data_IF_404436658924
#
_entry.id   IF_404436658924
#
_cell.length_a   1.000
_cell.length_b   1.000
_cell.length_c   1.000
_cell.angle_alpha   90.00
_cell.angle_beta   90.00
_cell.angle_gamma   90.00
#
_symmetry.space_group_name_H-M   'P 1'
#
loop_
_entity.id
_entity.type
_entity.pdbx_description
1 polymer ?
#
# COMPACT_ATOMS: atom_id res chain seq x y z
N UNK A 1 38.72 -19.15 -43.17
CA UNK A 1 38.97 -18.26 -42.30
C UNK A 1 38.15 -17.46 -41.98
N UNK A 2 37.65 -16.66 -43.26
CA UNK A 2 36.53 -15.19 -43.18
C UNK A 2 34.97 -15.70 -42.41
N UNK A 3 34.82 -17.03 -42.83
CA UNK A 3 33.19 -16.80 -42.10
C UNK A 3 33.14 -16.83 -41.01
N UNK A 4 34.11 -17.90 -40.23
CA UNK A 4 34.30 -17.77 -38.70
C UNK A 4 34.52 -16.29 -37.85
N UNK A 5 34.96 -15.38 -38.59
CA UNK A 5 35.38 -13.79 -38.30
C UNK A 5 34.04 -13.37 -38.32
N UNK A 6 33.70 -13.12 -39.79
CA UNK A 6 31.87 -12.64 -39.53
C UNK A 6 30.71 -13.03 -38.87
N UNK A 7 31.31 -14.74 -38.19
CA UNK A 7 30.53 -15.29 -37.26
C UNK A 7 30.07 -14.57 -35.70
N UNK A 8 31.71 -14.62 -35.50
CA UNK A 8 32.05 -13.97 -34.34
C UNK A 8 31.28 -12.29 -34.08
N UNK A 9 31.53 -11.62 -34.79
CA UNK A 9 31.23 -10.15 -35.58
C UNK A 9 29.79 -10.37 -35.23
N UNK A 10 29.09 -11.23 -35.79
CA UNK A 10 27.57 -11.18 -35.42
C UNK A 10 27.42 -11.24 -34.63
N UNK A 11 27.47 -12.81 -33.71
CA UNK A 11 27.34 -13.02 -32.59
C UNK A 11 27.54 -11.95 -31.33
N UNK A 12 28.45 -11.04 -31.46
CA UNK A 12 28.92 -9.75 -30.87
C UNK A 12 28.13 -8.82 -30.66
N UNK A 13 27.92 -8.71 -31.97
CA UNK A 13 26.80 -7.76 -32.48
C UNK A 13 24.81 -7.88 -31.50
N UNK A 14 25.03 -9.00 -31.62
CA UNK A 14 23.34 -9.53 -31.32
C UNK A 14 23.61 -9.85 -29.49
N UNK A 15 24.55 -9.92 -29.25
CA UNK A 15 24.67 -9.63 -27.76
C UNK A 15 24.62 -8.44 -27.19
N UNK A 16 25.36 -7.33 -27.91
CA UNK A 16 25.38 -5.95 -27.58
C UNK A 16 24.12 -5.39 -27.56
N UNK A 17 23.77 -6.07 -28.53
CA UNK A 17 21.84 -5.56 -29.24
C UNK A 17 20.79 -5.96 -28.05
N UNK A 18 20.87 -6.90 -27.47
CA UNK A 18 20.30 -7.58 -26.55
C UNK A 18 20.85 -7.28 -24.94
N UNK A 19 21.53 -6.63 -24.85
CA UNK A 19 22.27 -6.21 -23.66
C UNK A 19 21.39 -4.39 -23.75
N UNK A 20 21.68 -3.91 -24.86
CA UNK A 20 20.86 -2.56 -25.07
C UNK A 20 19.34 -2.69 -25.32
N UNK A 21 18.82 -3.41 -25.32
CA UNK A 21 17.58 -3.60 -24.89
C UNK A 21 16.88 -3.90 -23.99
N UNK A 22 17.63 -4.63 -22.62
CA UNK A 22 17.30 -4.51 -21.24
C UNK A 22 17.73 -3.81 -21.05
N UNK A 23 18.49 -2.72 -20.91
CA UNK A 23 18.57 -1.29 -20.30
C UNK A 23 17.66 -0.16 -21.02
N UNK A 24 16.89 -0.14 -22.22
CA UNK A 24 15.83 0.20 -23.01
C UNK A 24 14.20 0.08 -22.19
N UNK A 25 14.02 -1.78 -21.68
CA UNK A 25 12.84 -1.96 -21.34
C UNK A 25 12.87 -1.34 -19.62
N UNK A 26 14.19 -1.43 -19.02
CA UNK A 26 14.59 -1.20 -17.71
C UNK A 26 13.86 0.30 -17.73
N UNK A 27 14.35 1.34 -18.32
CA UNK A 27 14.43 2.25 -18.48
C UNK A 27 13.47 3.12 -18.91
N UNK A 28 12.23 2.51 -19.93
CA UNK A 28 10.88 2.90 -19.64
C UNK A 28 10.32 1.96 -20.00
N UNK A 29 9.23 1.44 -18.92
CA UNK A 29 8.42 0.53 -18.92
C UNK A 29 7.37 1.02 -19.40
N UNK A 30 6.69 0.47 -20.79
CA UNK A 30 5.82 0.44 -21.63
C UNK A 30 4.23 0.18 -20.63
N UNK A 31 3.42 0.89 -21.08
CA UNK A 31 2.25 1.27 -19.77
C UNK A 31 1.55 -0.41 -20.46
N UNK A 32 1.61 -1.35 -19.75
CA UNK A 32 1.10 -2.92 -20.01
C UNK A 32 -0.37 -2.24 -20.30
N UNK A 33 -0.86 -3.04 -21.29
CA UNK A 33 -2.25 -3.15 -21.49
C UNK A 33 -2.88 -3.70 -20.42
N UNK A 34 -3.61 -3.68 -19.51
CA UNK A 34 -4.32 -4.47 -18.60
C UNK A 34 -5.14 -5.33 -18.74
N UNK A 35 -4.89 -6.50 -19.16
CA UNK A 35 -5.45 -7.94 -19.00
C UNK A 35 -5.84 -7.86 -17.34
N UNK A 36 -7.72 -7.83 -17.90
CA UNK A 36 -8.57 -8.06 -16.80
C UNK A 36 -8.83 -9.44 -16.48
N UNK A 37 -7.88 -10.36 -16.00
CA UNK A 37 -7.95 -11.37 -15.36
C UNK A 37 -9.06 -11.64 -14.32
N UNK A 38 -10.19 -11.83 -14.90
CA UNK A 38 -11.35 -12.10 -14.41
C UNK A 38 -10.97 -13.20 -13.31
N UNK A 39 -10.49 -13.42 -11.77
CA UNK A 39 -10.41 -14.46 -11.42
C UNK A 39 -11.56 -14.72 -11.00
N UNK A 40 -12.82 -15.44 -11.49
CA UNK A 40 -14.19 -15.79 -10.91
C UNK A 40 -13.68 -16.77 -9.27
N UNK A 41 -13.35 -15.90 -8.61
CA UNK A 41 -13.73 -16.79 -6.98
C UNK A 41 -14.99 -17.08 -6.71
N UNK A 42 -14.89 -18.84 -6.90
CA UNK A 42 -15.67 -19.44 -6.41
C UNK A 42 -16.52 -19.04 -5.33
N UNK A 43 -18.09 -18.90 -4.89
CA UNK A 43 -18.75 -18.21 -4.00
C UNK A 43 -18.44 -19.68 -3.52
N UNK A 44 -18.13 -19.42 -2.12
CA UNK A 44 -18.01 -20.21 -1.16
C UNK A 44 -17.21 -20.40 0.13
N UNK A 45 -18.02 -19.57 0.87
CA UNK A 45 -17.81 -19.80 2.18
C UNK A 45 -16.77 -19.27 2.90
N UNK A 46 -16.32 -17.87 3.09
CA UNK A 46 -14.85 -17.47 3.19
C UNK A 46 -15.47 -16.09 3.45
N UNK A 47 -16.68 -15.65 3.82
CA UNK A 47 -17.05 -13.91 3.86
C UNK A 47 -17.30 -13.40 4.97
N UNK A 48 -16.60 -14.30 5.88
CA UNK A 48 -17.05 -13.48 7.42
C UNK A 48 -15.98 -13.15 8.02
N UNK A 49 -14.50 -12.95 7.19
CA UNK A 49 -12.95 -12.49 7.65
C UNK A 49 -12.25 -12.26 7.05
N UNK A 50 -12.76 -11.65 5.35
CA UNK A 50 -12.05 -10.93 4.75
C UNK A 50 -11.09 -9.16 4.91
N UNK A 51 -9.74 -9.64 5.43
CA UNK A 51 -9.02 -8.62 5.36
C UNK A 51 -9.69 -7.48 4.01
N UNK A 52 -10.00 -6.14 4.04
CA UNK A 52 -9.92 -5.46 3.21
C UNK A 52 -9.26 -4.64 2.79
N UNK A 53 -9.12 -4.10 1.09
CA UNK A 53 -7.78 -3.30 0.57
C UNK A 53 -8.48 -2.10 0.70
N UNK A 54 -6.92 -1.06 0.81
CA UNK A 54 -6.59 -0.26 1.21
C UNK A 54 -7.60 0.96 0.01
N UNK A 55 -8.25 1.72 0.32
CA UNK A 55 -9.05 2.20 -0.25
C UNK A 55 -8.94 4.30 -0.43
N UNK A 56 -9.45 4.96 -1.25
CA UNK A 56 -8.93 5.84 -1.52
C UNK A 56 -9.75 7.07 -0.44
N UNK A 57 -8.44 7.84 0.04
CA UNK A 57 -8.85 9.05 1.45
C UNK A 57 -8.01 9.53 1.39
N UNK A 58 -8.30 10.41 2.80
CA UNK A 58 -7.59 11.56 2.94
C UNK A 58 -6.08 11.17 3.60
N UNK A 59 -5.09 11.55 3.51
CA UNK A 59 -3.84 11.26 4.01
C UNK A 59 -3.54 11.79 5.12
N UNK A 60 -3.56 11.69 6.31
CA UNK A 60 -2.64 12.59 7.26
C UNK A 60 -1.21 11.78 7.79
N UNK A 61 -0.59 12.84 8.44
CA UNK A 61 0.83 12.98 8.52
C UNK A 61 0.87 13.06 10.23
N UNK A 62 1.84 11.71 10.70
CA UNK A 62 1.81 12.23 12.15
C UNK A 62 3.74 11.69 12.52
N UNK A 63 4.55 12.65 12.85
CA UNK A 63 5.37 12.94 13.38
C UNK A 63 5.66 12.65 14.60
N UNK A 64 6.56 11.61 15.07
CA UNK A 64 7.37 11.97 16.21
C UNK A 64 8.90 11.84 16.12
N UNK A 65 10.11 12.48 17.28
CA UNK A 65 11.35 11.85 17.56
C UNK A 65 11.72 11.42 16.54
N UNK A 66 11.53 9.94 16.19
CA UNK A 66 11.98 9.00 15.83
C UNK A 66 11.21 8.16 14.52
N UNK A 67 9.96 8.43 14.32
CA UNK A 67 9.06 7.86 13.39
C UNK A 67 7.99 9.32 12.60
N UNK A 68 7.83 9.33 11.07
CA UNK A 68 7.25 9.94 10.23
C UNK A 68 6.36 8.93 9.50
N UNK A 69 4.87 8.80 10.19
CA UNK A 69 4.17 7.84 9.55
C UNK A 69 3.01 8.97 8.63
N UNK A 70 2.74 8.02 7.73
CA UNK A 70 1.05 8.55 6.79
C UNK A 70 -0.10 7.47 7.17
N UNK A 71 -0.94 8.34 7.54
CA UNK A 71 -2.26 7.12 7.74
C UNK A 71 -3.35 7.80 6.78
N UNK A 72 -3.72 6.64 6.19
CA UNK A 72 -5.20 6.93 5.21
C UNK A 72 -6.57 6.58 5.83
N UNK A 73 -7.04 7.72 6.45
CA UNK A 73 -8.25 7.95 7.21
C UNK A 73 -9.69 7.17 6.23
N UNK A 74 -9.57 6.40 5.53
CA UNK A 74 -10.04 5.24 4.60
C UNK A 74 -9.47 4.04 5.01
N UNK A 75 -10.22 3.78 6.71
CA UNK A 75 -9.74 2.47 7.52
C UNK A 75 -8.51 2.38 8.37
N UNK A 76 -7.88 3.70 8.29
CA UNK A 76 -6.62 3.63 9.14
C UNK A 76 -5.47 3.00 8.90
N UNK A 77 -4.93 2.86 8.15
CA UNK A 77 -4.05 1.88 7.20
C UNK A 77 -2.90 3.03 7.68
N UNK A 78 -1.19 2.82 7.73
CA UNK A 78 -0.13 3.17 7.50
C UNK A 78 0.38 2.56 6.28
N UNK A 79 0.10 3.74 5.27
CA UNK A 79 0.79 3.50 3.71
C UNK A 79 2.38 3.89 3.82
N UNK A 80 2.85 4.90 4.48
CA UNK A 80 4.02 4.99 4.69
C UNK A 80 4.74 5.00 5.90
N UNK A 81 5.68 4.72 6.24
CA UNK A 81 6.85 4.74 7.43
C UNK A 81 8.28 5.01 7.19
N UNK A 82 8.46 6.42 7.75
CA UNK A 82 10.01 6.70 8.05
C UNK A 82 10.50 6.32 9.24
N UNK A 83 11.57 6.18 9.32
CA UNK A 83 12.55 5.67 10.20
C UNK A 83 13.36 6.86 10.39
N UNK A 84 13.48 8.03 11.35
CA UNK A 84 13.98 9.40 10.87
C UNK A 84 15.02 9.04 11.63
N UNK A 85 15.44 8.11 12.90
CA UNK A 85 16.61 8.19 13.42
C UNK A 85 17.81 7.21 12.33
N UNK A 86 17.26 6.69 11.66
CA UNK A 86 18.05 5.53 10.64
C UNK A 86 18.17 6.33 9.26
N UNK A 87 19.29 6.52 8.34
CA UNK A 87 19.81 7.14 7.27
C UNK A 87 19.35 5.60 6.41
N UNK A 88 18.93 6.51 5.22
CA UNK A 88 18.65 5.21 4.29
C UNK A 88 19.86 4.33 3.58
N UNK A 89 20.50 4.93 3.55
CA UNK A 89 22.10 4.71 3.30
C UNK A 89 23.22 5.29 3.95
N UNK A 90 24.31 4.43 3.61
CA UNK A 90 25.84 5.04 4.66
C UNK A 90 26.00 6.13 4.08
N UNK A 91 25.77 7.26 4.88
CA UNK A 91 26.35 8.52 4.44
C UNK A 91 25.15 9.41 3.87
N UNK A 92 23.70 8.79 3.94
CA UNK A 92 23.09 9.48 2.94
C UNK A 92 22.09 10.57 4.39
N UNK A 93 21.37 12.18 4.14
CA UNK A 93 20.74 12.81 5.21
C UNK A 93 19.24 12.53 4.93
N UNK A 94 18.87 11.56 4.28
CA UNK A 94 17.46 11.12 3.89
C UNK A 94 17.18 9.87 5.30
N UNK A 95 15.53 10.29 5.66
CA UNK A 95 15.49 9.21 6.51
C UNK A 95 14.95 7.37 5.50
N UNK A 96 15.24 6.06 6.31
CA UNK A 96 15.08 4.94 6.14
C UNK A 96 13.37 5.08 5.70
N UNK A 97 13.25 4.34 4.53
CA UNK A 97 11.56 4.42 4.56
C UNK A 97 11.36 2.93 4.63
N UNK A 98 10.74 2.16 5.38
CA UNK A 98 9.96 0.77 6.12
C UNK A 98 9.11 0.48 5.59
N UNK A 99 7.47 1.53 5.55
CA UNK A 99 6.91 1.30 5.23
C UNK A 99 6.55 1.90 3.55
N UNK A 100 6.01 1.39 2.67
CA UNK A 100 5.63 2.57 1.35
C UNK A 100 4.64 1.97 0.48
N UNK A 101 4.21 2.98 -0.11
CA UNK A 101 3.34 2.69 -0.98
C UNK A 101 3.51 3.49 -2.30
N UNK A 102 4.15 2.71 -3.49
CA UNK A 102 4.10 3.49 -4.91
C UNK A 102 3.83 2.32 -5.70
N UNK A 103 3.60 2.71 -7.15
CA UNK A 103 2.97 1.84 -8.08
C UNK A 103 3.94 0.75 -8.48
N UNK A 104 5.39 0.62 -7.92
CA UNK A 104 6.15 -0.31 -8.35
C UNK A 104 6.72 -1.60 -6.89
N UNK A 105 5.78 -0.87 -5.67
CA UNK A 105 6.13 -1.19 -4.45
C UNK A 105 5.20 -1.28 -3.43
N UNK A 106 4.75 -1.81 -2.31
CA UNK A 106 3.78 -1.91 -1.82
C UNK A 106 3.79 -2.68 -0.35
N UNK A 107 4.12 -1.94 0.55
CA UNK A 107 4.76 -2.58 1.74
C UNK A 107 3.41 -1.33 3.46
N UNK A 108 2.41 -2.33 3.62
CA UNK A 108 1.73 -1.48 4.46
C UNK A 108 1.23 -2.17 5.98
N UNK A 109 1.12 -1.33 6.86
CA UNK A 109 0.32 -1.87 8.11
C UNK A 109 -1.01 -1.31 7.89
N UNK A 110 -1.84 -2.51 7.97
CA UNK A 110 -3.13 -2.61 7.66
C UNK A 110 -4.20 -2.85 8.78
N UNK A 111 -5.07 -1.99 9.66
CA UNK A 111 -5.82 -2.64 10.61
C UNK A 111 -7.12 -2.05 10.60
N UNK A 112 -8.14 -3.15 11.24
CA UNK A 112 -9.77 -2.74 11.00
C UNK A 112 -10.49 -3.82 11.97
N UNK A 113 -11.82 -3.59 11.85
CA UNK A 113 -12.48 -4.07 12.85
C UNK A 113 -13.47 -4.67 11.88
N UNK A 114 -13.30 -6.36 11.58
CA UNK A 114 -14.16 -7.20 10.59
C UNK A 114 -15.02 -8.25 11.35
N UNK A 115 -15.42 -9.32 10.92
CA UNK A 115 -16.90 -9.97 11.42
C UNK A 115 -17.98 -9.47 11.35
N UNK A 116 -19.35 -10.33 11.46
CA UNK A 116 -20.54 -10.14 10.98
C UNK A 116 -20.60 -8.68 11.38
N UNK A 117 -20.58 -7.89 11.95
CA UNK A 117 -20.91 -6.32 12.51
C UNK A 117 -19.75 -5.31 12.14
N UNK A 118 -18.41 -5.66 11.43
CA UNK A 118 -17.53 -5.30 11.48
C UNK A 118 -17.50 -4.45 10.14
N UNK A 119 -16.97 -2.57 10.38
CA UNK A 119 -17.05 -1.91 9.26
C UNK A 119 -16.18 -1.89 8.61
N UNK A 120 -15.12 -3.19 8.75
CA UNK A 120 -13.90 -2.89 7.51
C UNK A 120 -14.73 -4.15 6.60
N UNK A 121 -15.54 -5.28 7.69
CA UNK A 121 -15.88 -6.65 6.75
C UNK A 121 -16.27 -5.68 5.50
N UNK A 122 -15.83 -6.13 3.95
CA UNK A 122 -15.71 -6.08 2.74
C UNK A 122 -17.58 -6.56 2.48
N UNK A 123 -18.03 -7.32 3.26
CA UNK A 123 -19.42 -8.05 3.57
C UNK A 123 -20.94 -6.68 4.15
N UNK A 124 -20.23 -5.41 4.43
CA UNK A 124 -20.39 -4.42 5.70
C UNK A 124 -20.34 -3.61 4.44
N UNK A 125 -19.65 -3.50 3.55
CA UNK A 125 -19.86 -1.93 2.70
C UNK A 125 -18.62 -2.21 2.41
N UNK A 126 -18.23 -0.64 2.05
CA UNK A 126 -17.11 0.33 1.72
C UNK A 126 -16.22 0.55 3.22
N UNK A 127 -14.82 -0.24 3.22
CA UNK A 127 -14.43 0.76 4.38
C UNK A 127 -14.89 2.07 5.25
N UNK A 128 -15.04 2.34 6.66
CA UNK A 128 -15.31 3.44 7.03
C UNK A 128 -14.26 4.01 6.58
N UNK A 129 -14.66 5.44 6.72
CA UNK A 129 -13.84 6.93 6.13
C UNK A 129 -14.03 7.61 8.00
N UNK A 130 -13.19 7.78 8.44
CA UNK A 130 -12.88 8.38 9.73
C UNK A 130 -12.64 9.88 9.51
N UNK A 131 -12.92 10.65 10.62
CA UNK A 131 -12.69 11.98 10.79
C UNK A 131 -11.92 12.14 11.66
N UNK A 132 -10.83 12.84 11.23
CA UNK A 132 -10.03 13.95 12.25
C UNK A 132 -9.77 14.80 12.23
N UNK A 133 -9.30 15.88 13.31
CA UNK A 133 -9.38 16.97 13.58
C UNK A 133 -8.08 17.78 12.97
N UNK A 134 -6.78 17.74 12.49
CA UNK A 134 -6.09 17.78 11.60
C UNK A 134 -5.41 16.75 10.82
N UNK A 135 -4.64 17.36 9.60
CA UNK A 135 -4.38 16.58 8.46
C UNK A 135 -2.73 16.28 8.81
N UNK A 136 -2.21 17.08 9.86
CA UNK A 136 -0.69 16.53 10.39
C UNK A 136 -0.72 16.77 12.18
N UNK A 137 -0.02 16.07 12.53
CA UNK A 137 0.53 15.49 14.16
C UNK A 137 1.74 15.86 14.71
N UNK A 138 1.91 16.29 15.47
CA UNK A 138 3.47 16.26 15.77
C UNK A 138 3.89 16.26 17.27
N UNK A 139 4.11 14.86 17.60
CA UNK A 139 4.73 14.92 19.12
C UNK A 139 5.56 16.52 19.60
N UNK A 140 4.92 16.74 20.71
CA UNK A 140 5.56 18.29 20.99
C UNK A 140 6.84 18.03 22.19
N UNK A 141 7.69 19.27 22.18
CA UNK A 141 8.62 18.88 23.05
C UNK A 141 8.62 18.75 24.15
N UNK A 142 8.87 17.78 25.21
CA UNK A 142 8.50 17.39 26.36
C UNK A 142 7.51 16.59 26.96
N UNK A 143 7.12 15.89 25.34
CA UNK A 143 6.02 15.02 25.88
C UNK A 143 6.48 13.59 24.93
N UNK A 144 5.88 12.64 25.85
CA UNK A 144 6.38 11.03 25.31
C UNK A 144 5.16 10.63 25.39
N UNK A 145 4.09 11.51 24.68
CA UNK A 145 3.00 10.49 24.26
C UNK A 145 2.03 11.66 23.06
N UNK A 146 1.79 10.98 21.95
CA UNK A 146 1.31 11.59 20.81
C UNK A 146 -0.37 10.80 20.59
N UNK A 147 -1.65 11.17 20.71
CA UNK A 147 -2.61 10.34 20.64
C UNK A 147 -3.81 11.41 19.25
N UNK A 148 -3.97 10.38 18.27
CA UNK A 148 -4.86 11.14 17.09
C UNK A 148 -5.95 10.12 17.70
N UNK A 149 -6.81 10.48 17.70
CA UNK A 149 -8.62 9.72 17.28
C UNK A 149 -9.08 9.52 16.13
N UNK A 150 -9.35 9.21 15.64
CA UNK A 150 -10.33 8.99 14.75
C UNK A 150 -11.53 8.33 14.57
N UNK A 151 -12.59 9.51 14.34
CA UNK A 151 -13.98 8.57 14.51
C UNK A 151 -14.77 8.71 13.51
N UNK A 152 -15.54 7.43 13.58
CA UNK A 152 -16.57 7.22 12.52
C UNK A 152 -18.34 6.91 13.17
N UNK A 153 -18.99 7.19 12.36
CA UNK A 153 -20.38 6.84 12.81
C UNK A 153 -21.22 5.65 11.89
N UNK A 154 -21.08 4.48 12.06
CA UNK A 154 -21.80 3.43 11.40
C UNK A 154 -23.24 3.92 11.15
N UNK A 155 -24.05 3.47 10.38
CA UNK A 155 -25.08 3.49 10.45
C UNK A 155 -25.53 1.83 11.29
N UNK A 156 -27.11 2.58 12.16
CA UNK A 156 -26.83 0.77 13.27
C UNK A 156 -27.64 -0.14 12.29
N UNK A 157 -27.06 -1.27 12.96
CA UNK A 157 -27.55 -2.45 12.14
C UNK A 157 -28.75 -2.66 12.47
N UNK A 158 -29.17 -3.04 11.25
CA UNK A 158 -30.84 -2.84 11.14
C UNK A 158 -30.85 -4.29 11.90
N UNK A 159 -31.24 -4.83 12.98
CA UNK A 159 -32.15 -5.82 13.15
C UNK A 159 -33.02 -6.40 12.81
N UNK A 160 -32.62 -7.62 11.67
CA UNK A 160 -33.78 -8.09 11.06
C UNK A 160 -34.08 -8.42 11.84
N UNK A 161 -35.52 -8.89 11.61
CA UNK A 161 -36.98 -9.37 12.49
C UNK A 161 -36.69 -10.77 13.02
N UNK A 162 -36.14 -10.97 13.67
CA UNK A 162 -35.88 -12.26 14.48
C UNK A 162 -37.78 -13.43 13.90
N UNK A 163 -37.35 -13.97 12.63
CA UNK A 163 -38.96 -14.93 12.52
C UNK A 163 -39.39 -15.37 13.93
N UNK A 164 -40.50 -14.99 14.08
CA UNK A 164 -40.83 -15.82 15.62
C UNK A 164 -41.11 -17.30 15.12
N UNK A 165 -41.04 -17.84 16.31
CA UNK A 165 -41.30 -19.15 16.07
C UNK A 165 -43.20 -19.75 15.65
#
# INVERSE_FOLDING_TARGET
>A
MDSQRNLLIIALLFVSFMIWQAWEQDKNPQPQQQTTQTTTTAAGSAADQGVPASGQGKLITVKTDVLELTINTNGGDIEQALLLAYPKTLKSTEPFQLLETTPQFVYQAQSGLTGRDGPDNPANGPRPLYNVDKEAFVLADGQDELVIPLTTLTKPATSSPKPSP
#
